data_IF_207952557608
#
_entry.id   IF_207952557608
#
_cell.length_a   1.000
_cell.length_b   1.000
_cell.length_c   1.000
_cell.angle_alpha   90.00
_cell.angle_beta   90.00
_cell.angle_gamma   90.00
#
_symmetry.space_group_name_H-M   'P 1'
#
loop_
_entity.id
_entity.type
_entity.pdbx_description
1 polymer ?
#
# COMPACT_ATOMS: atom_id res chain seq x y z
N UNK A 1 -5.62 -20.00 -21.64
CA UNK A 1 -5.44 -18.93 -21.10
C UNK A 1 -6.80 -18.67 -20.32
N UNK A 2 -6.68 -18.71 -19.08
CA UNK A 2 -7.05 -18.02 -17.72
C UNK A 2 -7.39 -16.66 -17.14
N UNK A 3 -7.93 -16.28 -18.24
CA UNK A 3 -8.68 -14.53 -17.85
C UNK A 3 -9.14 -14.53 -16.80
N UNK A 4 -8.39 -14.33 -15.74
CA UNK A 4 -9.57 -13.83 -13.98
C UNK A 4 -10.07 -12.69 -14.75
N UNK A 5 -11.24 -12.93 -14.57
CA UNK A 5 -12.24 -11.94 -14.74
C UNK A 5 -11.72 -10.56 -13.47
N UNK A 6 -11.79 -9.24 -14.10
CA UNK A 6 -11.55 -8.17 -13.18
C UNK A 6 -12.41 -8.36 -12.04
N UNK A 7 -12.00 -8.69 -10.51
CA UNK A 7 -12.66 -8.41 -9.77
C UNK A 7 -13.78 -6.85 -9.32
N UNK A 8 -15.24 -7.36 -9.82
CA UNK A 8 -15.66 -5.87 -10.34
C UNK A 8 -16.28 -5.69 -9.13
N UNK A 9 -15.91 -4.98 -8.12
CA UNK A 9 -16.33 -3.93 -7.08
C UNK A 9 -14.91 -3.20 -6.20
N UNK A 10 -14.63 -2.28 -6.46
CA UNK A 10 -13.51 -1.83 -6.08
C UNK A 10 -14.91 -0.74 -4.29
N UNK A 11 -13.97 -1.98 -3.56
CA UNK A 11 -14.10 -1.24 -2.07
C UNK A 11 -12.99 -0.69 -2.02
N UNK A 12 -13.52 0.80 -1.06
CA UNK A 12 -12.90 1.90 -1.03
C UNK A 12 -11.78 1.45 0.11
N UNK A 13 -10.71 1.44 -0.79
CA UNK A 13 -9.50 1.28 0.20
C UNK A 13 -9.22 -0.15 0.22
N UNK A 14 -10.17 -1.33 -0.54
CA UNK A 14 -10.07 -2.44 -0.45
C UNK A 14 -9.28 -3.32 0.31
N UNK A 15 -7.50 -3.24 -0.78
CA UNK A 15 -6.20 -3.68 -0.23
C UNK A 15 -5.61 -3.44 0.69
N UNK A 16 -5.98 -1.93 1.07
CA UNK A 16 -5.12 -1.46 2.04
C UNK A 16 -6.41 -1.91 4.01
N UNK A 17 -7.88 -2.41 3.71
CA UNK A 17 -8.88 -2.66 4.58
C UNK A 17 -8.18 -4.05 4.93
N UNK A 18 -8.10 -4.98 3.70
CA UNK A 18 -7.81 -6.64 3.82
C UNK A 18 -6.16 -6.79 4.94
N UNK A 19 -5.34 -5.99 3.97
CA UNK A 19 -4.30 -6.12 4.64
C UNK A 19 -3.98 -5.75 6.20
N UNK A 20 -5.01 -4.47 6.62
CA UNK A 20 -4.95 -4.11 8.31
C UNK A 20 -5.69 -5.36 9.19
N UNK A 21 -6.63 -6.04 8.32
CA UNK A 21 -7.27 -7.39 8.86
C UNK A 21 -6.28 -8.18 9.30
N UNK A 22 -5.78 -8.51 8.43
CA UNK A 22 -4.95 -9.80 7.78
C UNK A 22 -3.49 -9.45 9.54
N UNK A 23 -3.23 -8.20 9.47
CA UNK A 23 -2.24 -7.10 10.34
C UNK A 23 -2.73 -7.70 12.05
N UNK A 24 -3.64 -7.47 12.43
CA UNK A 24 -4.47 -7.57 13.78
C UNK A 24 -5.61 -8.13 13.52
N UNK A 25 -5.60 -8.86 14.97
CA UNK A 25 -7.13 -9.70 15.15
C UNK A 25 -7.81 -8.59 16.09
N UNK A 26 -7.26 -7.29 16.40
CA UNK A 26 -7.92 -6.24 17.51
C UNK A 26 -7.10 -5.16 17.82
N UNK A 27 -8.24 -3.92 17.95
CA UNK A 27 -8.09 -2.43 17.66
C UNK A 27 -7.98 -1.69 19.10
N UNK A 28 -8.87 -2.52 19.82
CA UNK A 28 -8.78 -1.83 21.16
C UNK A 28 -7.98 -1.32 22.16
N UNK A 29 -6.98 -1.91 21.57
CA UNK A 29 -5.40 -1.20 22.81
C UNK A 29 -4.68 -0.34 21.81
N UNK A 30 -4.58 0.23 20.47
CA UNK A 30 -3.90 0.96 19.66
C UNK A 30 -4.12 2.49 20.49
N UNK A 31 -4.98 2.65 21.10
CA UNK A 31 -4.97 3.74 21.72
C UNK A 31 -5.41 5.26 20.78
N UNK A 32 -6.35 4.19 19.79
CA UNK A 32 -7.11 5.44 18.69
C UNK A 32 -7.47 6.63 19.25
N UNK A 33 -7.43 7.79 17.91
CA UNK A 33 -8.22 8.56 18.27
C UNK A 33 -9.31 8.48 18.37
N UNK A 34 -10.82 9.60 18.56
CA UNK A 34 -11.37 10.10 17.87
C UNK A 34 -11.93 9.53 16.33
N UNK A 35 -11.22 10.70 15.50
CA UNK A 35 -11.30 10.31 14.21
C UNK A 35 -11.48 8.92 13.98
N UNK A 36 -11.01 7.82 14.40
CA UNK A 36 -10.76 6.39 14.24
C UNK A 36 -12.58 6.04 13.91
N UNK A 37 -12.97 6.56 14.25
CA UNK A 37 -14.82 6.16 14.45
C UNK A 37 -15.03 6.46 12.96
N UNK A 38 -14.40 7.14 12.00
CA UNK A 38 -14.86 7.12 10.49
C UNK A 38 -14.17 6.01 9.66
N UNK A 39 -13.44 5.09 10.40
CA UNK A 39 -13.42 3.29 10.14
C UNK A 39 -14.48 2.53 9.94
N UNK A 40 -15.07 2.97 11.22
CA UNK A 40 -16.40 1.90 11.61
C UNK A 40 -17.51 1.38 9.88
N UNK A 41 -17.67 1.98 8.97
CA UNK A 41 -18.23 1.25 7.80
C UNK A 41 -16.91 0.38 7.44
N UNK A 42 -15.55 0.71 7.46
CA UNK A 42 -14.69 0.05 6.35
C UNK A 42 -14.54 -1.51 7.17
N UNK A 43 -14.74 -1.47 8.64
CA UNK A 43 -14.40 -2.18 9.51
C UNK A 43 -15.63 -2.74 10.40
N UNK A 44 -16.54 -3.43 9.99
CA UNK A 44 -18.06 -3.22 11.04
C UNK A 44 -17.78 -4.19 12.02
N UNK A 45 -16.84 -5.32 11.93
CA UNK A 45 -16.42 -6.20 12.94
C UNK A 45 -15.70 -5.64 14.59
N UNK A 46 -15.46 -4.63 13.83
CA UNK A 46 -14.68 -3.36 15.38
C UNK A 46 -15.18 -2.84 15.30
N UNK A 47 -16.50 -2.37 14.90
CA UNK A 47 -18.07 -1.17 15.17
C UNK A 47 -17.50 -0.96 16.83
N UNK A 48 -17.39 -1.95 17.18
CA UNK A 48 -17.68 -1.86 18.81
C UNK A 48 -16.78 -1.30 19.83
N UNK A 49 -15.52 -1.34 19.05
CA UNK A 49 -14.16 -1.01 19.74
C UNK A 49 -13.49 -0.05 19.39
N UNK A 50 -13.65 0.49 18.09
CA UNK A 50 -13.30 1.89 17.66
C UNK A 50 -14.29 3.00 18.15
N UNK A 51 -13.63 4.14 18.58
CA UNK A 51 -14.40 5.04 19.27
C UNK A 51 -15.55 5.94 18.08
N UNK A 52 -16.25 5.98 18.90
CA UNK A 52 -17.55 7.12 18.11
C UNK A 52 -16.86 8.07 16.81
N UNK A 53 -17.81 7.76 15.96
CA UNK A 53 -17.30 8.84 14.66
C UNK A 53 -17.81 10.36 15.17
N UNK A 54 -16.72 11.46 14.72
CA UNK A 54 -16.97 12.84 15.20
C UNK A 54 -18.23 12.82 14.03
N UNK A 55 -19.24 13.53 14.90
CA UNK A 55 -20.24 14.21 13.90
C UNK A 55 -19.82 15.20 12.76
N UNK A 56 -20.59 14.55 11.83
CA UNK A 56 -19.56 15.44 10.01
C UNK A 56 -21.11 15.45 9.36
N UNK A 57 -21.20 17.46 9.17
CA UNK A 57 -22.00 18.27 8.55
C UNK A 57 -20.92 18.04 7.03
N UNK A 58 -19.76 17.49 6.85
CA UNK A 58 -18.76 17.69 5.88
C UNK A 58 -19.19 17.13 5.19
N UNK A 59 -18.61 17.86 3.03
CA UNK A 59 -18.78 17.21 2.75
C UNK A 59 -17.71 16.02 1.73
N UNK A 60 -18.02 15.74 0.68
CA UNK A 60 -17.27 14.27 0.68
C UNK A 60 -16.08 14.18 0.35
N UNK A 61 -15.48 14.95 0.28
CA UNK A 61 -13.85 15.54 0.34
C UNK A 61 -13.26 15.83 1.36
N UNK A 62 -14.20 16.36 2.27
CA UNK A 62 -13.57 16.28 4.09
C UNK A 62 -14.11 14.42 4.44
N UNK A 63 -14.87 13.78 4.10
CA UNK A 63 -14.56 12.62 4.64
C UNK A 63 -13.85 11.61 4.00
N UNK A 64 -13.33 11.70 2.99
CA UNK A 64 -12.14 11.13 2.01
C UNK A 64 -10.85 11.48 2.92
N UNK A 65 -10.89 12.52 3.37
CA UNK A 65 -9.40 13.01 3.89
C UNK A 65 -9.58 12.69 5.48
N UNK A 66 -10.69 12.34 5.97
CA UNK A 66 -10.52 11.68 7.65
C UNK A 66 -10.47 10.46 7.52
N UNK A 67 -10.98 9.36 6.73
CA UNK A 67 -10.59 8.07 6.12
C UNK A 67 -9.25 7.98 6.06
N UNK A 68 -8.49 9.07 5.20
CA UNK A 68 -7.23 8.89 4.82
C UNK A 68 -6.28 9.30 5.77
N UNK A 69 -6.53 10.39 7.15
CA UNK A 69 -5.98 9.93 8.38
C UNK A 69 -6.13 9.19 9.37
N UNK A 70 -7.48 8.64 9.10
CA UNK A 70 -7.68 7.37 10.28
C UNK A 70 -7.17 6.50 9.61
N UNK A 71 -6.91 5.78 8.67
CA UNK A 71 -5.97 4.77 8.02
C UNK A 71 -4.63 4.63 8.20
N UNK A 72 -4.42 6.22 8.09
CA UNK A 72 -2.93 6.21 8.71
C UNK A 72 -2.75 6.16 9.98
N UNK A 73 -3.27 6.65 10.86
CA UNK A 73 -3.25 6.30 11.90
C UNK A 73 -3.31 5.14 12.55
N UNK A 74 -4.07 4.26 12.05
CA UNK A 74 -4.15 2.79 12.41
C UNK A 74 -2.88 2.21 11.81
N UNK A 75 -2.25 2.64 10.90
CA UNK A 75 -1.02 2.04 10.40
C UNK A 75 -0.23 2.26 11.29
N UNK A 76 0.34 3.25 11.68
CA UNK A 76 1.42 3.94 12.87
C UNK A 76 0.62 3.66 14.25
N UNK A 77 -0.15 3.36 14.07
CA UNK A 77 -0.81 2.77 15.85
C UNK A 77 -0.08 1.36 15.93
N UNK A 78 -0.16 0.27 14.79
CA UNK A 78 0.09 -0.72 14.27
C UNK A 78 1.45 -0.99 13.90
N UNK A 79 2.09 -0.02 14.42
CA UNK A 79 3.90 0.22 13.81
C UNK A 79 4.23 -0.48 12.50
N UNK A 80 3.54 -0.06 11.46
CA UNK A 80 3.68 -0.47 10.10
C UNK A 80 4.89 0.17 9.54
N UNK A 81 6.06 -0.46 9.52
CA UNK A 81 7.26 0.44 8.98
C UNK A 81 6.97 0.20 7.43
N UNK A 82 6.47 -0.74 6.94
CA UNK A 82 6.20 -1.36 5.63
C UNK A 82 5.07 -1.60 4.98
N UNK A 83 4.40 -0.73 4.10
CA UNK A 83 2.92 -1.22 3.14
C UNK A 83 3.56 -1.58 1.63
N UNK A 84 3.23 -3.17 1.46
CA UNK A 84 3.65 -3.94 0.36
C UNK A 84 2.09 -3.97 -0.33
N UNK A 85 2.11 -3.47 -1.41
CA UNK A 85 0.86 -3.36 -2.36
C UNK A 85 1.05 -4.30 -3.45
N UNK A 86 0.56 -5.24 -3.97
CA UNK A 86 1.05 -6.18 -5.07
C UNK A 86 -0.08 -5.78 -5.93
N UNK A 87 0.17 -5.97 -7.30
CA UNK A 87 -0.59 -5.71 -8.65
C UNK A 87 -1.23 -4.25 -8.45
N UNK A 88 -0.67 -2.91 -8.00
CA UNK A 88 -1.41 -2.07 -7.94
C UNK A 88 -1.82 -1.20 -8.95
N UNK A 89 -1.51 -1.94 -9.92
CA UNK A 89 -2.36 -2.05 -11.21
C UNK A 89 -3.91 -1.72 -11.48
N UNK A 90 -4.29 -2.91 -10.46
CA UNK A 90 -5.83 -3.11 -10.58
C UNK A 90 -6.04 -2.07 -9.67
N UNK A 91 -5.48 -1.40 -8.30
CA UNK A 91 -5.94 -0.60 -7.25
C UNK A 91 -6.72 0.64 -7.81
N UNK A 92 -8.12 0.47 -7.33
CA UNK A 92 -9.26 2.26 -7.53
C UNK A 92 -8.74 2.99 -7.20
N UNK A 93 -8.83 4.26 -7.67
CA UNK A 93 -9.10 5.65 -7.86
C UNK A 93 -8.39 6.18 -6.12
N UNK A 94 -9.40 5.35 -5.21
CA UNK A 94 -9.20 5.96 -3.97
C UNK A 94 -8.01 5.63 -3.34
N UNK A 95 -7.46 4.10 -3.23
CA UNK A 95 -6.45 2.94 -2.81
C UNK A 95 -5.08 4.22 -3.71
N UNK A 96 -5.34 4.29 -4.52
CA UNK A 96 -4.35 5.11 -5.36
C UNK A 96 -3.94 6.81 -4.88
N UNK A 97 -5.12 7.59 -4.55
CA UNK A 97 -5.06 8.57 -3.73
C UNK A 97 -4.43 8.90 -2.10
N UNK A 98 -4.89 7.05 -1.92
CA UNK A 98 -4.50 6.98 -0.60
C UNK A 98 -2.83 6.73 -0.63
N UNK A 99 -2.38 5.84 -1.36
CA UNK A 99 -0.94 5.76 -1.43
C UNK A 99 0.30 7.02 -1.59
N UNK A 100 -0.81 8.08 -2.71
CA UNK A 100 0.11 9.07 -2.57
C UNK A 100 -0.30 10.06 -1.26
N UNK A 101 -1.32 10.17 -0.56
CA UNK A 101 -1.58 10.43 0.30
C UNK A 101 -0.41 10.39 1.46
N UNK A 102 -0.19 8.83 1.77
CA UNK A 102 0.91 8.05 2.72
C UNK A 102 2.31 8.69 2.12
N UNK A 103 2.77 8.79 0.87
CA UNK A 103 3.68 8.84 0.27
C UNK A 103 4.06 10.63 0.39
N UNK A 104 3.30 11.11 0.33
CA UNK A 104 3.24 13.11 0.64
C UNK A 104 3.53 13.00 2.37
N UNK A 105 3.47 12.50 3.09
CA UNK A 105 2.72 12.44 4.61
C UNK A 105 4.53 12.61 5.20
N UNK A 106 4.62 13.57 6.56
CA UNK A 106 5.54 13.97 7.30
C UNK A 106 5.67 14.51 9.11
N UNK A 107 6.44 13.63 9.64
CA UNK A 107 7.31 12.95 9.45
C UNK A 107 6.66 11.71 8.30
N UNK A 108 7.82 10.59 8.06
CA UNK A 108 7.37 9.34 7.00
C UNK A 108 7.66 8.28 7.90
N UNK A 109 6.66 7.89 8.42
CA UNK A 109 6.52 6.40 9.65
C UNK A 109 6.88 5.14 8.33
N UNK A 110 6.37 5.37 7.48
CA UNK A 110 6.12 4.20 6.08
C UNK A 110 6.67 4.44 5.49
N UNK A 111 7.19 3.20 4.71
CA UNK A 111 7.80 3.22 3.29
C UNK A 111 7.22 2.56 2.25
N UNK A 112 6.59 2.66 1.19
CA UNK A 112 5.53 2.17 0.28
C UNK A 112 6.70 1.04 -0.47
N UNK A 113 6.38 -0.14 -0.91
CA UNK A 113 6.65 -0.90 -1.56
C UNK A 113 5.91 -1.36 -2.88
N UNK A 114 5.65 -1.37 -3.97
CA UNK A 114 4.53 -1.16 -4.88
C UNK A 114 4.57 -2.34 -6.18
N UNK A 115 4.48 -3.45 -6.44
CA UNK A 115 3.92 -4.56 -7.76
C UNK A 115 3.08 -4.13 -8.51
N UNK A 116 3.96 -4.03 -9.66
CA UNK A 116 2.64 -3.42 -11.02
C UNK A 116 3.25 -3.96 -12.18
N UNK A 117 2.14 -3.91 -13.20
CA UNK A 117 2.48 -4.52 -14.60
C UNK A 117 2.69 -3.45 -15.53
N UNK A 118 3.56 -2.37 -16.23
CA UNK A 118 3.41 -1.20 -16.63
C UNK A 118 2.32 -1.42 -17.91
N UNK A 119 2.80 -2.53 -18.75
CA UNK A 119 1.82 -2.45 -20.07
C UNK A 119 -0.18 -2.60 -19.56
N UNK A 120 -0.18 -2.85 -18.41
CA UNK A 120 -1.63 -2.93 -18.05
C UNK A 120 -2.07 -1.33 -17.29
N UNK A 121 -1.24 -0.43 -17.22
CA UNK A 121 -1.22 0.88 -16.63
C UNK A 121 -1.93 1.43 -17.59
N UNK A 122 -3.17 1.96 -17.29
CA UNK A 122 -4.07 2.99 -18.23
C UNK A 122 -2.99 4.52 -18.28
N UNK A 123 -2.61 5.11 -19.37
CA UNK A 123 -1.96 6.68 -19.56
C UNK A 123 -2.32 7.45 -18.54
N UNK A 124 -3.90 7.41 -18.28
CA UNK A 124 -3.87 8.80 -16.94
C UNK A 124 -4.11 8.32 -15.61
N UNK A 125 -3.54 7.00 -15.45
CA UNK A 125 -3.40 6.62 -13.72
C UNK A 125 -2.84 7.25 -13.32
N UNK A 126 -3.54 7.42 -12.10
CA UNK A 126 -2.49 7.86 -10.52
C UNK A 126 -1.24 7.30 -10.02
N UNK A 127 -1.24 6.09 -10.72
CA UNK A 127 0.03 5.57 -10.28
C UNK A 127 1.34 5.86 -11.39
N UNK A 128 0.69 6.16 -12.41
CA UNK A 128 1.88 7.05 -13.19
C UNK A 128 2.45 8.20 -11.76
N UNK A 129 1.74 9.07 -11.65
CA UNK A 129 2.23 10.44 -10.73
C UNK A 129 2.55 9.68 -9.34
N UNK A 130 2.48 9.06 -8.99
CA UNK A 130 2.75 8.34 -7.56
C UNK A 130 4.50 7.67 -7.54
N UNK A 131 4.67 7.10 -9.57
CA UNK A 131 5.97 6.53 -9.47
C UNK A 131 6.94 7.01 -10.29
N UNK A 132 6.14 8.24 -10.77
CA UNK A 132 7.47 9.17 -11.75
C UNK A 132 8.17 10.65 -10.77
N UNK A 133 7.18 11.08 -9.66
CA UNK A 133 7.34 12.66 -9.11
C UNK A 133 7.84 11.98 -7.44
N UNK A 134 8.42 10.87 -7.05
CA UNK A 134 8.51 10.63 -6.02
C UNK A 134 8.75 12.47 -4.66
N UNK A 135 7.90 12.28 -3.88
CA UNK A 135 7.93 13.89 -3.23
C UNK A 135 9.17 13.67 -2.87
N UNK A 136 9.83 15.11 -2.44
CA UNK A 136 11.02 15.60 -1.64
C UNK A 136 11.45 14.69 -0.65
N UNK A 137 13.04 14.15 -0.41
CA UNK A 137 13.37 13.65 0.28
C UNK A 137 12.85 12.09 0.47
N UNK A 138 11.96 11.79 -0.61
CA UNK A 138 11.74 9.94 -0.77
C UNK A 138 12.84 9.38 -1.61
N UNK A 139 13.68 8.57 -0.96
CA UNK A 139 14.28 7.41 -1.82
C UNK A 139 13.14 6.61 -2.69
N UNK A 140 13.31 6.55 -3.73
CA UNK A 140 12.46 5.97 -4.96
C UNK A 140 13.87 4.69 -5.65
N UNK A 141 13.40 3.43 -5.63
CA UNK A 141 13.99 2.82 -6.03
C UNK A 141 12.99 1.57 -7.41
N UNK A 142 13.55 1.09 -8.10
CA UNK A 142 12.42 0.74 -9.05
C UNK A 142 13.44 -0.33 -9.82
N UNK A 143 12.98 -1.39 -9.57
CA UNK A 143 13.65 -2.90 -10.02
C UNK A 143 12.60 -2.86 -11.12
N UNK A 144 13.05 -3.21 -12.35
CA UNK A 144 12.39 -3.94 -13.20
C UNK A 144 12.46 -5.73 -13.76
N UNK A 145 11.31 -5.91 -13.39
CA UNK A 145 11.78 -7.71 -13.63
C UNK A 145 11.61 -8.04 -14.95
N UNK A 146 12.34 -8.73 -15.90
CA UNK A 146 12.05 -9.24 -17.23
C UNK A 146 11.06 -10.25 -16.73
N UNK A 147 10.16 -10.53 -18.45
CA UNK A 147 9.42 -11.54 -18.31
C UNK A 147 10.20 -12.78 -17.86
N UNK A 148 9.61 -14.18 -16.82
CA UNK A 148 10.13 -15.29 -16.67
C UNK A 148 10.80 -15.56 -17.70
N UNK A 149 11.75 -16.46 -18.05
CA UNK A 149 11.95 -17.30 -19.42
C UNK A 149 10.97 -18.64 -19.47
N UNK A 150 10.54 -18.73 -20.46
CA UNK A 150 9.20 -19.82 -20.52
C UNK A 150 10.36 -21.09 -20.43
N UNK A 151 10.05 -21.69 -19.75
CA UNK A 151 10.65 -22.98 -19.66
C UNK A 151 9.54 -23.77 -20.57
N UNK A 152 9.88 -24.28 -21.56
CA UNK A 152 9.62 -25.15 -22.29
C UNK A 152 9.40 -26.54 -22.10
N UNK A 153 8.53 -27.65 -20.87
CA UNK A 153 8.46 -28.58 -20.43
C UNK A 153 8.62 -28.62 -19.37
N UNK A 154 8.18 -27.77 -18.76
CA UNK A 154 8.42 -27.99 -16.68
C UNK A 154 6.77 -28.34 -16.22
N UNK A 155 6.86 -29.71 -16.02
CA UNK A 155 5.51 -30.36 -14.53
C UNK A 155 5.81 -29.47 -13.73
N UNK A 156 4.38 -29.12 -13.08
CA UNK A 156 4.38 -28.83 -12.30
C UNK A 156 5.31 -29.03 -11.11
N UNK A 157 6.47 -28.67 -10.70
CA UNK A 157 7.34 -29.56 -9.91
C UNK A 157 8.07 -27.73 -8.63
N UNK A 158 8.05 -27.96 -8.46
CA UNK A 158 8.08 -26.57 -6.81
C UNK A 158 9.80 -26.11 -7.52
N UNK A 159 10.17 -25.04 -8.20
CA UNK A 159 11.39 -24.34 -8.41
C UNK A 159 12.05 -23.95 -7.08
N UNK A 160 13.25 -24.68 -7.49
CA UNK A 160 14.32 -24.84 -6.48
C UNK A 160 15.44 -23.92 -6.70
N UNK A 161 15.01 -22.83 -5.76
CA UNK A 161 16.18 -21.41 -6.41
C UNK A 161 17.64 -21.55 -6.04
N UNK A 162 18.18 -21.94 -7.39
CA UNK A 162 19.58 -21.91 -7.23
C UNK A 162 19.81 -21.33 -8.59
N UNK A 163 19.79 -19.83 -8.93
CA UNK A 163 20.97 -19.38 -9.82
C UNK A 163 20.30 -17.63 -9.66
N UNK A 164 21.26 -16.51 -9.25
CA UNK A 164 20.32 -15.05 -9.55
C UNK A 164 20.72 -14.93 -11.03
N UNK A 165 19.48 -14.38 -11.47
CA UNK A 165 19.03 -13.55 -12.42
C UNK A 165 19.97 -12.29 -12.84
N UNK A 166 20.78 -12.18 -13.70
CA UNK A 166 21.55 -10.89 -13.92
C UNK A 166 20.43 -9.46 -13.87
N UNK A 167 21.18 -8.37 -12.90
CA UNK A 167 20.45 -7.65 -13.04
C UNK A 167 20.38 -6.62 -14.25
N UNK A 168 19.78 -6.09 -14.75
CA UNK A 168 19.59 -4.81 -15.65
C UNK A 168 20.60 -3.76 -15.30
N UNK A 169 21.28 -2.84 -15.48
CA UNK A 169 21.47 -1.57 -14.95
C UNK A 169 20.62 -0.63 -14.82
N UNK A 170 20.36 -0.16 -13.38
CA UNK A 170 19.83 0.74 -12.57
C UNK A 170 20.18 2.59 -13.47
N UNK A 171 19.33 3.04 -13.57
CA UNK A 171 19.63 5.15 -13.57
C UNK A 171 19.48 5.14 -12.10
N UNK A 172 20.19 5.32 -11.58
CA UNK A 172 20.50 5.79 -10.37
C UNK A 172 19.96 7.12 -10.18
N UNK A 173 18.82 7.94 -9.41
CA UNK A 173 18.99 9.35 -9.49
C UNK A 173 19.42 10.08 -7.82
N UNK A 174 21.08 10.77 -7.81
CA UNK A 174 20.85 10.41 -6.70
C UNK A 174 19.95 11.13 -5.65
N UNK A 175 19.41 10.48 -4.73
CA UNK A 175 19.51 10.98 -3.06
C UNK A 175 20.01 11.35 -2.51
N UNK A 176 20.79 12.29 -1.65
CA UNK A 176 21.75 12.62 -0.77
C UNK A 176 21.60 11.53 0.17
N UNK A 177 22.29 11.79 1.12
CA UNK A 177 22.50 10.59 2.84
C UNK A 177 22.02 11.50 3.98
N UNK A 178 21.23 11.01 3.95
CA UNK A 178 21.08 11.96 5.55
C UNK A 178 20.63 10.61 6.62
N UNK A 179 20.42 10.80 8.19
CA UNK A 179 21.21 9.30 9.10
C UNK A 179 20.03 8.71 9.23
N UNK A 180 20.70 7.24 9.71
CA UNK A 180 19.39 6.26 10.05
C UNK A 180 19.56 6.44 11.17
N UNK A 181 17.75 6.26 11.72
CA UNK A 181 17.16 6.31 13.23
C UNK A 181 17.09 4.57 13.58
N UNK A 182 17.84 4.50 14.43
CA UNK A 182 17.92 2.81 14.69
C UNK A 182 16.66 1.80 14.62
N UNK A 183 17.26 1.07 14.29
CA UNK A 183 16.22 0.09 14.12
C UNK A 183 15.62 -0.56 15.53
N UNK A 184 13.50 -0.33 15.24
CA UNK A 184 12.85 -0.96 15.95
C UNK A 184 12.51 -2.59 15.37
N UNK A 185 12.22 -3.39 15.63
CA UNK A 185 11.89 -4.54 14.88
C UNK A 185 10.04 -4.30 14.36
N UNK A 186 10.65 -3.65 12.98
CA UNK A 186 9.20 -3.05 12.11
C UNK A 186 8.39 -3.60 11.38
N UNK A 187 6.89 -3.37 11.52
CA UNK A 187 5.72 -4.68 11.08
C UNK A 187 6.20 -4.21 9.53
N UNK A 188 5.79 -5.36 8.46
CA UNK A 188 5.67 -4.99 7.40
C UNK A 188 4.01 -6.17 7.38
N UNK A 189 3.21 -5.08 6.61
CA UNK A 189 1.63 -4.99 6.48
C UNK A 189 1.87 -5.19 4.44
N UNK A 190 1.07 -6.51 4.14
CA UNK A 190 0.66 -6.49 3.00
C UNK A 190 -0.25 -6.54 2.30
N UNK A 191 -0.76 -6.25 0.81
CA UNK A 191 -2.47 -5.88 0.87
C UNK A 191 -1.75 -6.26 -1.20
N UNK A 192 -2.98 -7.03 -1.33
CA UNK A 192 -3.19 -7.41 -2.60
C UNK A 192 -4.37 -6.57 -3.40
N UNK A 193 -3.69 -5.94 -4.60
CA UNK A 193 -5.03 -4.91 -5.23
C UNK A 193 -6.28 -5.98 -6.71
#
# INVERSE_FOLDING_TARGET
MAVCPPFLEAFTLGPVVDAVRQATPDVARLGLSALAGVLRPLFPEWAGRLPTAPQSLADASVVRHQIFRAQAELLDRLGVEVLVVEDVHWADATTLDFLMYVASRRPRPLSLMLTYRPEEVPPNSRLLRLTSCPPAGVCQERVALGELPTVRGARPGVLNARRPARLGRLRHLPARPDRRPAARAGGVCTAAA
#
